data_IF_943120702373
#
_entry.id   IF_943120702373
#
_cell.length_a   1.000
_cell.length_b   1.000
_cell.length_c   1.000
_cell.angle_alpha   90.00
_cell.angle_beta   90.00
_cell.angle_gamma   90.00
#
_symmetry.space_group_name_H-M   'P 1'
#
loop_
_entity.id
_entity.type
_entity.pdbx_description
1 polymer ?
#
# COMPACT_ATOMS: atom_id res chain seq x y z
N UNK A 1 6.73 16.27 -10.70
CA UNK A 1 6.90 14.51 -10.55
C UNK A 1 5.79 13.63 -9.38
N UNK A 2 5.04 13.47 -9.43
CA UNK A 2 3.96 12.95 -8.54
C UNK A 2 3.02 12.15 -8.93
N UNK A 3 3.74 11.08 -9.82
CA UNK A 3 2.53 10.28 -10.62
C UNK A 3 2.85 8.13 -10.02
N UNK A 4 3.73 8.16 -9.28
CA UNK A 4 4.36 6.91 -9.36
C UNK A 4 4.16 6.16 -8.12
N UNK A 5 4.05 6.61 -7.16
CA UNK A 5 3.90 5.70 -5.85
C UNK A 5 2.39 6.21 -4.98
N UNK A 6 1.45 6.56 -5.44
CA UNK A 6 0.11 5.76 -5.53
C UNK A 6 -0.72 5.09 -5.37
N UNK A 7 0.28 3.98 -4.91
CA UNK A 7 0.01 2.49 -4.93
C UNK A 7 -0.15 2.27 -3.74
N UNK A 8 -1.33 1.25 -3.45
CA UNK A 8 -1.83 0.56 -2.37
C UNK A 8 -0.25 -0.20 -1.47
N UNK A 9 0.48 -0.65 -2.44
CA UNK A 9 1.80 -1.35 -1.50
C UNK A 9 2.38 -0.82 -0.86
N UNK A 10 2.56 0.83 -1.40
CA UNK A 10 3.54 1.59 -0.64
C UNK A 10 2.87 1.98 0.57
N UNK A 11 1.33 1.63 0.81
CA UNK A 11 0.37 2.71 2.05
C UNK A 11 0.62 1.53 3.23
N UNK A 12 1.07 2.41 4.47
CA UNK A 12 1.25 1.99 5.98
C UNK A 12 -0.45 0.92 5.89
N UNK A 13 -1.47 1.42 5.18
CA UNK A 13 -2.75 0.18 5.53
C UNK A 13 -2.43 -0.73 4.94
N UNK A 14 -1.62 -1.35 3.92
CA UNK A 14 -1.39 -2.24 3.33
C UNK A 14 -1.12 -3.11 4.32
N UNK A 15 -1.98 -4.48 4.50
CA UNK A 15 -2.27 -5.80 4.85
C UNK A 15 -1.90 -6.86 4.09
N UNK A 16 -1.42 -7.96 4.04
CA UNK A 16 -1.59 -9.28 3.58
C UNK A 16 -1.84 -10.33 4.28
N UNK A 17 -2.97 -11.25 4.38
CA UNK A 17 -3.82 -11.71 5.20
C UNK A 17 -3.09 -13.45 4.48
N UNK A 18 -2.17 -14.35 5.30
CA UNK A 18 -2.27 -15.08 4.26
C UNK A 18 -2.80 -16.23 5.66
N UNK A 19 -4.10 -17.25 4.76
CA UNK A 19 -4.71 -17.80 5.54
C UNK A 19 -3.95 -19.66 5.02
N UNK A 20 -4.18 -20.49 6.03
CA UNK A 20 -3.19 -21.72 5.94
C UNK A 20 -4.44 -22.02 5.09
N UNK A 21 -3.92 -22.60 3.79
CA UNK A 21 -4.42 -23.99 2.67
C UNK A 21 -5.19 -22.80 1.47
N UNK A 22 -5.05 -21.28 1.70
CA UNK A 22 -5.89 -20.38 0.67
C UNK A 22 -5.00 -19.84 -0.10
N UNK A 23 -5.23 -18.91 -1.15
CA UNK A 23 -4.43 -17.97 -2.19
C UNK A 23 -4.32 -16.50 -0.79
N UNK A 24 -3.18 -16.28 -1.13
CA UNK A 24 -2.85 -14.95 -0.38
C UNK A 24 -3.84 -13.45 -0.51
N UNK A 25 -4.36 -13.10 0.15
CA UNK A 25 -5.62 -11.87 0.34
C UNK A 25 -4.71 -10.90 0.89
N UNK A 26 -5.04 -9.47 0.07
CA UNK A 26 -4.34 -8.20 0.53
C UNK A 26 -5.50 -7.40 1.25
N UNK A 27 -5.52 -7.29 2.08
CA UNK A 27 -6.63 -5.98 2.01
C UNK A 27 -6.45 -4.83 2.79
N UNK A 28 -6.77 -3.54 2.74
CA UNK A 28 -7.01 -2.34 3.23
C UNK A 28 -7.27 -2.25 4.67
N UNK A 29 -6.50 -1.87 5.96
CA UNK A 29 -6.46 -1.83 6.95
C UNK A 29 -7.57 -0.51 7.61
N UNK A 30 -7.67 0.20 6.57
CA UNK A 30 -8.24 1.24 6.37
C UNK A 30 -9.83 1.08 6.38
N UNK A 31 -10.00 0.73 4.88
CA UNK A 31 -11.45 0.61 4.71
C UNK A 31 -11.61 -0.83 4.62
N UNK A 32 -11.10 -1.67 5.21
CA UNK A 32 -11.55 -3.32 5.54
C UNK A 32 -11.74 -4.26 4.13
N UNK A 33 -11.55 -3.45 3.16
CA UNK A 33 -12.03 -4.14 1.73
C UNK A 33 -10.49 -4.75 1.27
N UNK A 34 -11.14 -5.98 0.18
CA UNK A 34 -9.61 -6.46 -0.56
C UNK A 34 -9.37 -5.82 -1.20
N UNK A 35 -8.09 -5.03 -1.40
CA UNK A 35 -7.33 -4.36 -2.32
C UNK A 35 -6.40 -5.57 -3.59
N UNK A 36 -5.73 -5.10 -3.98
CA UNK A 36 -4.68 -5.39 -5.02
C UNK A 36 -3.57 -3.92 -5.16
N UNK A 37 -2.01 -4.77 -4.42
CA UNK A 37 -0.82 -3.64 -4.59
C UNK A 37 -0.55 -2.84 -5.84
N UNK A 38 -1.53 -3.31 -6.81
CA UNK A 38 -1.78 -2.04 -8.30
C UNK A 38 -2.87 -0.89 -8.25
N UNK A 39 -3.64 -1.11 -7.14
CA UNK A 39 -4.70 -0.46 -6.77
C UNK A 39 -3.79 1.25 -6.58
N UNK A 40 -5.12 2.16 -7.31
CA UNK A 40 -4.70 3.21 -6.51
C UNK A 40 -5.87 3.99 -5.91
N UNK A 41 -5.69 4.31 -4.85
CA UNK A 41 -6.88 5.09 -3.38
C UNK A 41 -6.31 6.39 -3.61
N UNK A 42 -7.07 6.86 -3.32
CA UNK A 42 -7.18 8.62 -2.78
C UNK A 42 -6.75 8.70 -1.54
N UNK A 43 -6.98 7.83 -0.59
CA UNK A 43 -6.70 8.11 0.97
C UNK A 43 -4.99 7.59 1.03
N UNK A 44 -4.01 7.76 0.01
CA UNK A 44 -2.67 7.20 -0.03
C UNK A 44 -2.29 8.15 1.34
N UNK A 45 -1.39 6.54 2.02
CA UNK A 45 -0.81 7.67 3.44
C UNK A 45 0.17 6.69 3.28
N UNK A 46 1.56 7.21 2.46
CA UNK A 46 3.14 6.66 2.59
C UNK A 46 3.38 6.06 3.92
N UNK A 47 4.39 4.68 4.19
CA UNK A 47 5.09 4.74 5.29
C UNK A 47 6.15 5.79 4.86
N UNK A 48 6.71 5.87 6.79
CA UNK A 48 7.42 6.85 6.72
C UNK A 48 8.70 6.69 6.12
N UNK A 49 8.93 5.18 5.93
CA UNK A 49 10.34 5.08 4.99
C UNK A 49 10.11 5.53 4.06
N UNK A 50 9.19 5.22 3.28
CA UNK A 50 9.05 5.74 1.68
C UNK A 50 9.03 7.29 1.91
N UNK A 51 8.39 8.06 2.49
CA UNK A 51 8.61 9.12 2.88
C UNK A 51 10.01 9.69 2.63
N UNK A 52 10.89 9.09 3.75
CA UNK A 52 12.54 9.55 3.68
C UNK A 52 12.77 8.82 2.51
N UNK A 53 12.78 7.83 1.69
CA UNK A 53 13.15 7.48 0.17
C UNK A 53 13.01 8.38 -0.67
N UNK A 54 12.00 9.38 -0.56
CA UNK A 54 11.42 10.13 -1.20
C UNK A 54 12.20 11.29 -1.33
N UNK A 55 12.63 11.97 0.57
CA UNK A 55 13.14 13.33 0.53
C UNK A 55 15.15 12.86 0.08
N UNK A 56 15.14 11.64 0.10
CA UNK A 56 16.43 10.98 -0.61
C UNK A 56 16.88 10.80 -1.93
N UNK A 57 15.69 10.68 -2.59
CA UNK A 57 16.08 11.08 -4.02
C UNK A 57 16.32 12.50 -4.61
N UNK A 58 16.23 13.29 -3.78
CA UNK A 58 16.63 14.58 -4.12
C UNK A 58 17.50 15.40 -5.03
#
# INVERSE_FOLDING_TARGET
MEREYHCCATCRHFRVVKRTGSKTEYVCGRLGYATKPTYRFDCWTPKEIVLERMRNEK
#
